data_IF_983521576315
#
_entry.id   IF_983521576315
#
_cell.length_a   1.000
_cell.length_b   1.000
_cell.length_c   1.000
_cell.angle_alpha   90.00
_cell.angle_beta   90.00
_cell.angle_gamma   90.00
#
_symmetry.space_group_name_H-M   'P 1'
#
loop_
_entity.id
_entity.type
_entity.pdbx_description
1 polymer ?
#
# COMPACT_ATOMS: atom_id res chain seq x y z
N UNK A 1 -37.59 46.58 -17.75
CA UNK A 1 -36.13 45.91 -17.65
C UNK A 1 -35.84 45.45 -16.51
N UNK A 2 -36.82 45.31 -15.33
CA UNK A 2 -36.88 44.65 -14.07
C UNK A 2 -36.78 43.17 -14.19
N UNK A 3 -37.15 42.06 -15.32
CA UNK A 3 -37.97 41.12 -15.51
C UNK A 3 -36.88 40.30 -15.79
N UNK A 4 -35.63 40.75 -16.42
CA UNK A 4 -34.60 40.28 -17.16
C UNK A 4 -33.49 39.91 -16.15
N UNK A 5 -33.47 40.93 -15.27
CA UNK A 5 -32.30 40.73 -13.85
C UNK A 5 -32.68 40.01 -12.78
N UNK A 6 -34.03 39.65 -13.07
CA UNK A 6 -34.71 38.25 -11.77
C UNK A 6 -34.15 37.09 -12.89
N UNK A 7 -34.64 36.50 -14.35
CA UNK A 7 -34.38 35.84 -14.75
C UNK A 7 -32.86 35.21 -14.78
N UNK A 8 -32.11 36.26 -14.98
CA UNK A 8 -30.63 36.21 -15.01
C UNK A 8 -29.83 35.57 -13.72
N UNK A 9 -30.39 36.50 -12.76
CA UNK A 9 -30.04 36.58 -11.00
C UNK A 9 -30.40 34.69 -10.94
N UNK A 10 -31.33 34.13 -11.14
CA UNK A 10 -32.14 32.93 -11.00
C UNK A 10 -31.29 31.55 -11.94
N UNK A 11 -31.29 31.48 -13.06
CA UNK A 11 -29.95 31.08 -13.85
C UNK A 11 -28.49 30.91 -13.27
N UNK A 12 -28.37 31.97 -12.91
CA UNK A 12 -26.78 32.19 -12.28
C UNK A 12 -27.04 31.71 -10.89
N UNK A 13 -27.77 31.67 -9.78
CA UNK A 13 -28.06 31.01 -9.09
C UNK A 13 -28.09 29.13 -8.99
N UNK A 14 -28.83 28.98 -10.29
CA UNK A 14 -28.79 27.37 -10.51
C UNK A 14 -27.44 26.72 -10.93
N UNK A 15 -26.94 27.54 -11.86
CA UNK A 15 -25.52 27.09 -11.97
C UNK A 15 -24.05 27.16 -11.25
N UNK A 16 -24.81 27.95 -10.04
CA UNK A 16 -23.59 27.80 -9.29
C UNK A 16 -24.23 26.87 -8.25
N UNK A 17 -25.23 26.09 -8.15
CA UNK A 17 -25.61 25.19 -7.41
C UNK A 17 -25.41 23.62 -8.48
N UNK A 18 -25.04 24.05 -9.04
CA UNK A 18 -24.99 22.80 -9.94
C UNK A 18 -23.24 22.10 -9.96
N UNK A 19 -22.34 23.35 -9.76
CA UNK A 19 -20.85 23.77 -9.62
C UNK A 19 -20.85 22.99 -8.22
N UNK A 20 -21.04 23.41 -7.19
CA UNK A 20 -21.09 23.09 -6.11
C UNK A 20 -21.62 21.70 -4.93
N UNK A 21 -22.56 21.08 -6.13
CA UNK A 21 -22.91 19.64 -6.16
C UNK A 21 -21.95 18.87 -6.66
N UNK A 22 -20.86 18.99 -7.89
CA UNK A 22 -19.90 18.65 -8.52
C UNK A 22 -18.64 18.76 -7.96
N UNK A 23 -18.54 19.46 -6.81
CA UNK A 23 -17.78 19.82 -6.39
C UNK A 23 -17.34 18.87 -4.90
N UNK A 24 -18.01 17.75 -4.79
CA UNK A 24 -17.95 17.34 -3.90
C UNK A 24 -16.30 17.05 -3.18
N UNK A 25 -15.90 17.54 -2.49
CA UNK A 25 -14.40 16.34 -2.01
C UNK A 25 -14.67 14.86 -2.02
N UNK A 26 -14.05 14.09 -3.00
CA UNK A 26 -13.79 12.63 -3.18
C UNK A 26 -12.56 12.13 -2.05
N UNK A 27 -12.87 12.78 -0.99
CA UNK A 27 -11.60 11.74 0.25
C UNK A 27 -12.05 11.74 1.36
N UNK A 28 -11.77 9.75 1.55
CA UNK A 28 -12.41 9.09 2.51
C UNK A 28 -14.00 8.66 2.21
N UNK A 29 -13.84 7.81 1.19
CA UNK A 29 -14.83 6.68 1.15
C UNK A 29 -13.77 5.39 1.65
N UNK A 30 -14.10 4.97 2.47
CA UNK A 30 -13.69 3.90 3.23
C UNK A 30 -12.94 3.04 1.48
N UNK A 31 -11.75 2.33 1.72
CA UNK A 31 -11.61 1.20 0.44
C UNK A 31 -11.94 0.25 0.58
N UNK A 32 -13.44 -0.27 -0.20
CA UNK A 32 -13.71 -1.29 -0.13
C UNK A 32 -13.46 -2.89 -0.18
N UNK A 33 -13.69 -3.60 0.13
CA UNK A 33 -12.80 -4.57 0.18
C UNK A 33 -12.79 -5.56 -1.06
N UNK A 34 -13.39 -5.19 -2.33
CA UNK A 34 -13.41 -5.08 -3.46
C UNK A 34 -11.97 -4.56 -3.90
N UNK A 35 -11.50 -3.51 -3.87
CA UNK A 35 -10.96 -2.44 -4.38
C UNK A 35 -9.09 -2.63 -3.31
N UNK A 36 -9.37 -2.99 -1.99
CA UNK A 36 -8.03 -3.43 -1.21
C UNK A 36 -7.71 -5.01 -1.14
N UNK A 37 -9.17 -5.88 -2.25
CA UNK A 37 -8.82 -6.68 -2.49
C UNK A 37 -7.79 -6.78 -3.97
N UNK A 38 -8.06 -5.77 -4.71
CA UNK A 38 -7.43 -5.84 -6.08
C UNK A 38 -6.15 -5.19 -5.81
N UNK A 39 -5.43 -4.28 -5.23
CA UNK A 39 -4.96 -3.67 -4.84
C UNK A 39 -3.72 -4.68 -4.01
N UNK A 40 -4.25 -5.90 -3.25
CA UNK A 40 -2.87 -7.00 -2.54
C UNK A 40 -2.57 -7.73 -4.11
N UNK A 41 -3.93 -8.06 -4.40
CA UNK A 41 -3.32 -9.06 -6.06
C UNK A 41 -2.58 -7.91 -7.12
N UNK A 42 -2.80 -6.46 -7.63
CA UNK A 42 -1.29 -5.58 -8.09
C UNK A 42 -0.07 -5.86 -7.12
N UNK A 43 -0.16 -5.39 -5.74
CA UNK A 43 0.97 -5.84 -5.04
C UNK A 43 1.84 -6.74 -5.26
N UNK A 44 1.27 -8.14 -5.24
CA UNK A 44 1.72 -9.46 -4.73
C UNK A 44 2.41 -9.74 -6.47
N UNK A 45 1.52 -9.05 -7.67
CA UNK A 45 1.96 -9.76 -9.33
C UNK A 45 2.76 -8.55 -9.24
N UNK A 46 3.53 -7.52 -8.99
CA UNK A 46 4.43 -6.91 -9.27
C UNK A 46 5.66 -7.00 -8.12
N UNK A 47 5.53 -8.05 -7.11
CA UNK A 47 6.51 -8.31 -5.93
C UNK A 47 7.40 -6.68 -4.80
N UNK A 48 5.90 -6.05 -5.27
CA UNK A 48 5.99 -4.74 -4.42
C UNK A 48 6.97 -4.70 -3.27
N UNK A 49 6.69 -5.78 -2.27
CA UNK A 49 7.12 -6.04 -1.02
C UNK A 49 8.01 -6.99 -0.83
N UNK A 50 8.41 -7.53 -2.01
CA UNK A 50 9.80 -9.06 -2.17
C UNK A 50 10.87 -8.58 -1.27
N UNK A 51 11.60 -7.04 -2.17
CA UNK A 51 12.75 -6.32 -0.99
C UNK A 51 12.70 -6.22 0.92
N UNK A 52 11.49 -6.66 0.88
CA UNK A 52 11.54 -6.38 2.28
C UNK A 52 11.67 -7.89 3.03
N UNK A 53 11.82 -8.92 2.46
CA UNK A 53 12.09 -10.19 3.18
C UNK A 53 13.21 -10.41 3.57
N UNK A 54 13.88 -9.61 3.20
CA UNK A 54 15.61 -9.97 3.78
C UNK A 54 15.88 -8.94 4.58
N UNK A 55 15.24 -7.93 5.04
CA UNK A 55 15.48 -6.84 6.10
C UNK A 55 15.56 -7.59 7.19
N UNK A 56 14.66 -8.34 7.69
CA UNK A 56 14.78 -8.64 9.10
C UNK A 56 16.22 -9.94 8.73
N UNK A 57 16.27 -10.72 8.37
CA UNK A 57 17.14 -11.58 8.36
C UNK A 57 18.45 -11.05 8.60
N UNK A 58 18.80 -10.38 7.67
CA UNK A 58 20.13 -9.51 7.75
C UNK A 58 20.25 -8.48 8.75
N UNK A 59 19.20 -7.89 8.74
CA UNK A 59 19.44 -7.18 10.71
C UNK A 59 19.51 -7.93 11.52
N UNK A 60 19.17 -9.39 11.63
CA UNK A 60 19.22 -10.15 12.52
C UNK A 60 20.58 -10.56 12.83
N UNK A 61 21.11 -11.47 11.78
CA UNK A 61 22.28 -11.44 11.84
C UNK A 61 23.47 -10.66 11.71
N UNK A 62 23.07 -9.57 11.06
CA UNK A 62 24.03 -8.17 11.88
C UNK A 62 24.15 -7.81 12.98
N UNK A 63 22.80 -8.07 14.02
CA UNK A 63 22.90 -8.08 15.12
C UNK A 63 23.73 -9.08 16.12
N UNK A 64 23.71 -9.90 15.96
CA UNK A 64 23.95 -11.36 15.96
C UNK A 64 25.63 -12.01 15.97
N UNK A 65 26.29 -11.07 14.61
CA UNK A 65 27.31 -10.63 14.81
C UNK A 65 28.43 -9.81 15.48
N UNK A 66 26.95 -8.52 15.47
CA UNK A 66 28.01 -7.46 16.59
C UNK A 66 27.79 -8.06 18.06
N UNK A 67 26.82 -9.10 18.47
CA UNK A 67 26.94 -9.00 20.43
C UNK A 67 27.84 -10.67 20.29
N UNK A 68 28.09 -10.94 19.43
CA UNK A 68 28.87 -11.98 19.83
C UNK A 68 30.39 -11.99 19.50
N UNK A 69 30.67 -10.54 19.23
CA UNK A 69 31.64 -9.92 18.70
C UNK A 69 32.18 -9.63 20.43
N UNK A 70 31.35 -9.04 20.70
CA UNK A 70 31.15 -8.27 22.11
C UNK A 70 31.29 -9.32 23.31
N UNK A 71 30.94 -10.64 23.28
CA UNK A 71 30.61 -11.42 24.34
C UNK A 71 30.66 -12.85 24.03
N UNK A 72 31.72 -13.19 23.69
CA UNK A 72 32.06 -14.51 22.84
C UNK A 72 31.56 -15.75 23.60
N UNK A 73 31.74 -15.79 24.76
CA UNK A 73 31.72 -16.80 25.84
C UNK A 73 29.31 -16.56 25.69
N UNK A 74 28.95 -15.47 25.47
CA UNK A 74 27.46 -16.25 25.38
C UNK A 74 26.79 -16.49 23.85
N UNK A 75 27.32 -16.98 23.11
CA UNK A 75 27.25 -16.83 21.71
C UNK A 75 26.27 -17.83 21.83
N UNK A 76 26.41 -18.53 22.11
CA UNK A 76 24.71 -19.88 22.42
C UNK A 76 23.68 -19.38 22.75
N UNK A 77 23.85 -18.33 23.96
CA UNK A 77 22.46 -17.37 23.97
C UNK A 77 22.04 -16.33 23.15
N UNK A 78 23.28 -15.65 22.79
CA UNK A 78 23.23 -14.73 21.80
C UNK A 78 22.12 -15.20 20.35
N UNK A 79 22.39 -16.38 19.99
CA UNK A 79 21.65 -16.45 18.84
C UNK A 79 20.67 -17.07 18.90
N UNK A 80 20.32 -18.19 20.15
CA UNK A 80 18.50 -18.26 20.53
C UNK A 80 17.80 -17.24 20.72
N UNK A 81 18.51 -16.37 21.44
CA UNK A 81 17.21 -14.74 21.93
C UNK A 81 17.56 -14.46 20.16
N UNK A 82 18.07 -13.74 19.72
CA UNK A 82 18.36 -13.05 18.51
C UNK A 82 17.70 -13.84 17.54
N UNK A 83 17.35 -15.12 17.34
CA UNK A 83 16.63 -16.40 16.46
C UNK A 83 15.21 -16.27 16.97
N UNK A 84 14.99 -16.45 18.12
CA UNK A 84 13.68 -15.90 18.91
C UNK A 84 12.77 -14.57 18.58
N UNK A 85 13.41 -13.61 19.06
CA UNK A 85 13.03 -12.38 18.39
C UNK A 85 13.14 -11.90 17.23
N UNK A 86 13.76 -12.71 16.33
CA UNK A 86 13.28 -12.47 14.65
C UNK A 86 11.88 -13.01 14.32
N UNK A 87 11.91 -14.53 14.35
CA UNK A 87 10.94 -15.10 14.66
C UNK A 87 9.35 -14.51 15.13
N UNK A 88 9.69 -13.91 16.15
CA UNK A 88 8.55 -13.27 17.05
C UNK A 88 8.09 -11.81 15.95
N UNK A 89 8.86 -11.30 15.15
CA UNK A 89 9.17 -10.27 13.92
C UNK A 89 8.64 -10.66 13.08
N UNK A 90 8.52 -11.73 12.26
CA UNK A 90 8.41 -12.69 11.17
C UNK A 90 6.49 -12.13 10.84
N UNK A 91 5.72 -12.51 11.87
CA UNK A 91 4.34 -12.27 11.40
C UNK A 91 4.00 -10.72 10.99
N UNK A 92 4.90 -9.83 11.06
CA UNK A 92 4.64 -8.27 10.92
C UNK A 92 4.76 -8.18 9.75
N UNK A 93 5.41 -9.40 8.74
CA UNK A 93 5.69 -9.17 7.14
C UNK A 93 3.76 -9.09 6.53
N UNK A 94 2.96 -9.66 7.35
CA UNK A 94 1.75 -9.65 7.00
C UNK A 94 1.00 -8.12 6.88
N UNK A 95 1.36 -7.30 8.11
CA UNK A 95 1.16 -6.31 7.88
C UNK A 95 1.59 -5.05 7.06
N UNK A 96 2.62 -5.57 6.85
CA UNK A 96 3.85 -4.17 5.98
C UNK A 96 2.93 -4.64 4.68
N UNK A 97 2.18 -5.84 4.34
CA UNK A 97 1.82 -6.06 3.23
C UNK A 97 0.52 -5.19 2.95
N UNK A 98 -0.17 -5.21 3.89
CA UNK A 98 -1.59 -4.34 3.89
C UNK A 98 -1.48 -3.32 4.02
N UNK A 99 -0.11 -2.67 4.64
CA UNK A 99 0.04 -1.41 4.45
C UNK A 99 0.50 -0.92 2.77
N UNK A 100 1.47 -1.97 2.36
CA UNK A 100 1.42 -1.76 0.90
C UNK A 100 0.33 -1.43 -0.28
N UNK A 101 -0.60 -2.86 0.23
CA UNK A 101 -1.87 -2.76 -0.50
C UNK A 101 -2.92 -1.23 -0.35
N UNK A 102 -2.97 -0.75 1.22
CA UNK A 102 -3.61 0.28 1.25
C UNK A 102 -3.14 1.31 0.61
N UNK A 103 -1.32 1.64 0.86
CA UNK A 103 -1.02 2.43 -0.50
C UNK A 103 -1.29 2.63 -1.72
N UNK A 104 -1.38 1.33 -2.44
CA UNK A 104 -1.51 0.66 -3.91
C UNK A 104 -3.44 1.82 -3.69
N UNK A 105 -4.54 1.23 -3.23
CA UNK A 105 -5.86 1.49 -3.16
C UNK A 105 -6.24 3.08 -2.94
N UNK A 106 -5.63 4.15 -2.15
CA UNK A 106 -5.51 5.24 -2.47
C UNK A 106 -4.83 5.84 -3.67
N UNK A 107 -4.08 5.44 -4.32
CA UNK A 107 -3.57 5.94 -5.31
C UNK A 107 -4.17 5.79 -7.00
N UNK A 108 -4.52 4.21 -6.75
CA UNK A 108 -5.17 3.54 -8.15
C UNK A 108 -6.56 3.41 -7.93
N UNK A 109 -7.45 3.25 -8.95
CA UNK A 109 -9.05 2.77 -9.00
C UNK A 109 -9.07 1.68 -8.96
N UNK A 110 -10.02 0.14 -8.90
CA UNK A 110 -10.25 -0.73 -8.76
C UNK A 110 -10.14 -1.49 -10.06
N UNK A 111 -10.19 -0.51 -11.02
CA UNK A 111 -9.91 -1.08 -12.36
C UNK A 111 -8.42 -1.41 -12.30
N UNK A 112 -7.59 -0.15 -12.63
CA UNK A 112 -6.59 -0.21 -13.18
C UNK A 112 -5.70 -0.92 -11.72
N UNK A 113 -6.09 -1.78 -10.79
CA UNK A 113 -5.15 -2.13 -9.27
C UNK A 113 -5.45 -3.73 -10.05
N UNK A 114 -6.57 -3.85 -10.44
CA UNK A 114 -6.90 -5.56 -11.51
C UNK A 114 -6.35 -5.13 -12.73
N UNK A 115 -5.91 -4.89 -13.74
CA UNK A 115 -5.46 -4.02 -15.11
C UNK A 115 -4.12 -4.18 -14.78
N UNK A 116 -3.46 -3.87 -13.85
CA UNK A 116 -1.98 -4.22 -13.52
C UNK A 116 -1.36 -5.35 -12.87
N UNK A 117 -2.64 -6.42 -11.97
CA UNK A 117 -2.51 -7.57 -12.00
C UNK A 117 -2.75 -8.79 -12.39
N UNK A 118 -3.46 -8.10 -13.80
CA UNK A 118 -3.88 -8.81 -14.87
C UNK A 118 -2.39 -9.15 -15.74
N UNK A 119 -2.08 -7.50 -15.99
CA UNK A 119 -0.87 -7.73 -17.24
C UNK A 119 0.53 -8.47 -16.68
N UNK A 120 1.05 -8.35 -15.06
CA UNK A 120 1.93 -8.87 -14.66
C UNK A 120 1.96 -10.13 -13.98
N UNK A 121 0.80 -11.02 -13.86
CA UNK A 121 0.80 -12.06 -13.84
C UNK A 121 1.03 -13.39 -15.59
N UNK A 122 0.87 -12.41 -16.33
CA UNK A 122 1.35 -13.11 -17.66
C UNK A 122 2.92 -12.80 -18.15
N UNK A 123 3.06 -14.13 -18.95
CA UNK A 123 4.57 -14.68 -19.05
C UNK A 123 5.60 -13.02 -19.38
N UNK A 124 4.99 -12.02 -20.40
CA UNK A 124 5.42 -11.34 -20.74
C UNK A 124 5.92 -10.13 -19.57
N UNK A 125 4.33 -10.45 -18.58
CA UNK A 125 4.54 -9.22 -17.76
C UNK A 125 5.93 -9.63 -16.57
N UNK A 126 5.62 -10.92 -16.08
CA UNK A 126 6.44 -11.64 -15.40
C UNK A 126 8.26 -11.35 -16.11
N UNK A 127 8.28 -11.52 -16.88
CA UNK A 127 10.06 -11.23 -17.86
C UNK A 127 9.80 -9.89 -17.53
N UNK A 128 9.25 -8.88 -17.63
CA UNK A 128 9.64 -7.22 -17.70
C UNK A 128 9.95 -7.32 -16.23
N UNK A 129 10.01 -7.77 -15.03
CA UNK A 129 9.93 -7.69 -13.24
C UNK A 129 11.31 -8.56 -13.59
N UNK A 130 11.98 -9.85 -13.68
CA UNK A 130 12.95 -10.23 -13.96
C UNK A 130 14.25 -9.13 -14.57
#
# INVERSE_FOLDING_TARGET
>A
MMLHNRVRRFSAALAASAVLALSSPAFAQDVSESHLKAARAAVAAIHATDPFDNILPQAAAALENQLIQKNPDMQELIGKTVSEKAMALAARRADLEKEAALAYAKVFSEKELNDIATFYSSDSGKKLLD
#
